data_IF_780644549610
#
_entry.id   IF_780644549610
#
_cell.length_a   1.000
_cell.length_b   1.000
_cell.length_c   1.000
_cell.angle_alpha   90.00
_cell.angle_beta   90.00
_cell.angle_gamma   90.00
#
_symmetry.space_group_name_H-M   'P 1'
#
loop_
_entity.id
_entity.type
_entity.pdbx_description
1 polymer ?
#
# COMPACT_ATOMS: atom_id res chain seq x y z
N UNK A 1 0.82 -8.01 -9.23
CA UNK A 1 -0.19 -6.76 -8.98
C UNK A 1 -0.45 -6.74 -7.46
N UNK A 2 -0.01 -5.56 -6.61
CA UNK A 2 -0.30 -5.67 -5.15
C UNK A 2 -1.21 -4.82 -4.65
N UNK A 3 -2.35 -5.50 -4.11
CA UNK A 3 -3.42 -5.58 -3.50
C UNK A 3 -3.89 -4.90 -2.06
N UNK A 4 -4.07 -3.71 -2.00
CA UNK A 4 -4.49 -3.41 -0.34
C UNK A 4 -6.09 -3.57 0.01
N UNK A 5 -5.99 -4.06 1.78
CA UNK A 5 -7.02 -4.53 1.77
C UNK A 5 -7.41 -3.42 2.62
N UNK A 6 -8.53 -2.86 2.74
CA UNK A 6 -9.88 -1.97 2.75
C UNK A 6 -11.48 -2.32 2.78
N UNK A 7 -11.83 -2.92 3.54
CA UNK A 7 -13.90 -2.79 3.82
C UNK A 7 -14.11 -2.34 4.96
N UNK A 8 -15.24 -1.58 4.44
CA UNK A 8 -16.15 -0.76 5.52
C UNK A 8 -17.39 -2.13 5.09
N UNK A 9 -17.85 -2.64 5.92
CA UNK A 9 -19.45 -2.96 6.21
C UNK A 9 -19.41 -4.86 5.41
N UNK A 10 -19.59 -5.15 6.38
CA UNK A 10 -20.27 -6.80 5.37
C UNK A 10 -19.03 -8.09 5.51
N UNK A 11 -19.16 -8.66 6.73
CA UNK A 11 -18.42 -9.73 7.01
C UNK A 11 -18.23 -10.84 5.04
N UNK A 12 -17.78 -11.12 4.70
CA UNK A 12 -17.43 -12.20 4.15
C UNK A 12 -15.99 -13.01 4.81
N UNK A 13 -17.27 -14.39 5.10
CA UNK A 13 -15.62 -14.88 5.41
C UNK A 13 -14.44 -14.83 4.32
N UNK A 14 -13.02 -14.56 4.79
CA UNK A 14 -11.69 -14.53 4.34
C UNK A 14 -11.39 -16.04 2.90
N UNK A 15 -12.56 -16.74 3.45
CA UNK A 15 -12.25 -18.32 2.13
C UNK A 15 -12.39 -18.12 0.85
N UNK A 16 -12.98 -16.91 0.13
CA UNK A 16 -13.45 -17.20 -1.41
C UNK A 16 -13.06 -16.13 -2.11
N UNK A 17 -12.60 -15.18 -2.11
CA UNK A 17 -11.83 -13.88 -2.81
C UNK A 17 -9.96 -14.29 -3.17
N UNK A 18 -9.93 -15.04 -1.56
CA UNK A 18 -8.70 -14.96 -1.34
C UNK A 18 -7.61 -16.15 -2.38
N UNK A 19 -8.38 -17.03 -2.64
CA UNK A 19 -7.64 -18.35 -3.81
C UNK A 19 -7.53 -17.97 -4.68
N UNK A 20 -8.27 -17.24 -5.48
CA UNK A 20 -7.91 -16.71 -6.77
C UNK A 20 -6.90 -15.75 -6.96
N UNK A 21 -6.41 -14.85 -5.67
CA UNK A 21 -5.22 -14.05 -5.79
C UNK A 21 -4.04 -14.90 -5.97
N UNK A 22 -3.99 -15.63 -4.79
CA UNK A 22 -2.97 -16.74 -4.66
C UNK A 22 -2.42 -17.48 -6.24
N UNK A 23 -3.51 -18.07 -6.92
CA UNK A 23 -3.18 -18.15 -8.37
C UNK A 23 -2.96 -17.13 -9.02
N UNK A 24 -3.13 -15.64 -8.92
CA UNK A 24 -2.54 -14.66 -9.59
C UNK A 24 -1.05 -14.14 -9.68
N UNK A 25 -0.48 -14.57 -8.91
CA UNK A 25 1.11 -13.93 -8.90
C UNK A 25 1.73 -13.83 -6.99
N UNK A 26 3.14 -13.93 -7.39
CA UNK A 26 3.83 -13.76 -5.62
C UNK A 26 3.91 -12.25 -5.41
N UNK A 27 2.71 -11.84 -5.57
CA UNK A 27 2.81 -10.15 -5.16
C UNK A 27 2.33 -9.57 -3.87
N UNK A 28 3.05 -8.90 -2.58
CA UNK A 28 3.10 -8.00 -1.53
C UNK A 28 1.44 -7.80 -1.35
N UNK A 29 1.05 -8.38 -0.01
CA UNK A 29 -0.53 -7.86 0.48
C UNK A 29 -0.06 -6.76 1.69
N UNK A 30 -1.35 -5.54 1.39
CA UNK A 30 -0.94 -3.92 2.78
C UNK A 30 -1.81 -4.60 3.60
N UNK A 31 -1.63 -4.41 4.60
CA UNK A 31 -2.88 -4.74 5.39
C UNK A 31 -2.74 -3.24 6.36
N UNK A 32 -3.88 -2.33 6.03
CA UNK A 32 -4.26 -1.16 6.39
C UNK A 32 -5.12 -0.82 7.29
N UNK A 33 -5.02 0.20 8.53
CA UNK A 33 -4.03 1.25 8.54
C UNK A 33 -3.99 1.30 10.44
N UNK A 34 -3.43 1.70 10.99
CA UNK A 34 -2.94 2.07 12.09
C UNK A 34 -3.44 3.32 12.40
N UNK A 35 -4.18 3.82 12.50
CA UNK A 35 -4.95 5.30 12.17
C UNK A 35 -4.78 6.43 13.33
N UNK A 36 -3.56 6.07 13.85
CA UNK A 36 -3.00 7.15 14.97
C UNK A 36 -1.49 6.78 15.55
N UNK A 37 -0.93 8.12 14.99
CA UNK A 37 0.85 7.61 15.27
C UNK A 37 1.34 9.12 15.98
N UNK A 38 2.25 9.33 17.32
CA UNK A 38 2.24 10.45 17.87
C UNK A 38 1.80 10.94 18.75
N UNK A 39 1.94 12.23 18.78
CA UNK A 39 1.40 12.85 20.55
C UNK A 39 1.60 11.95 21.95
N UNK A 40 2.62 10.64 21.86
CA UNK A 40 2.84 10.02 22.35
C UNK A 40 1.64 9.01 22.27
N UNK A 41 0.86 8.86 21.86
CA UNK A 41 0.06 7.34 21.33
C UNK A 41 0.85 6.91 20.77
N UNK A 42 0.45 4.98 21.13
CA UNK A 42 0.87 3.90 20.39
C UNK A 42 -0.02 3.00 19.24
N UNK A 43 0.56 3.44 17.56
CA UNK A 43 -0.77 3.19 16.71
C UNK A 43 -1.78 1.79 17.16
N UNK A 44 -2.76 2.36 16.81
CA UNK A 44 -4.01 2.02 16.83
C UNK A 44 -4.60 0.84 15.28
N UNK A 45 -4.24 -0.18 15.52
CA UNK A 45 -4.86 -1.00 14.25
C UNK A 45 -6.62 -0.63 14.16
N UNK A 46 -6.76 -0.39 13.04
CA UNK A 46 -7.91 -0.39 12.15
C UNK A 46 -8.41 -1.01 11.27
N UNK A 47 -9.08 -2.22 11.32
CA UNK A 47 -9.25 -3.29 9.75
C UNK A 47 -10.78 -2.84 9.81
N UNK A 48 -11.60 -1.50 10.07
CA UNK A 48 -12.62 -1.14 9.99
C UNK A 48 -13.81 -2.39 10.29
N UNK A 49 -14.47 -3.08 9.29
CA UNK A 49 -15.34 -3.59 9.59
C UNK A 49 -14.89 -5.05 10.24
N UNK A 50 -13.73 -5.89 9.46
CA UNK A 50 -13.11 -6.92 9.77
C UNK A 50 -12.74 -7.79 11.20
N UNK A 51 -12.84 -6.93 11.66
CA UNK A 51 -12.32 -7.12 13.34
C UNK A 51 -11.89 -6.23 14.63
N UNK A 52 -11.83 -6.29 16.12
CA UNK A 52 -11.41 -4.89 16.35
C UNK A 52 -10.69 -5.36 17.32
N UNK A 53 -9.06 -4.97 17.32
CA UNK A 53 -8.01 -5.25 17.60
C UNK A 53 -8.22 -4.62 19.42
N UNK A 54 -9.42 -3.53 19.55
CA UNK A 54 -9.32 -2.91 21.42
C UNK A 54 -9.80 -4.24 22.26
N UNK A 55 -10.42 -5.12 21.87
CA UNK A 55 -10.77 -6.65 22.43
C UNK A 55 -10.22 -7.41 22.01
N UNK A 56 -8.80 -7.62 21.01
CA UNK A 56 -8.10 -8.91 20.88
C UNK A 56 -8.69 -9.48 19.72
N UNK A 57 -9.99 -8.98 19.07
CA UNK A 57 -10.81 -9.62 18.01
C UNK A 57 -9.70 -10.29 16.64
N UNK A 58 -8.86 -9.00 16.67
CA UNK A 58 -8.17 -9.51 15.46
C UNK A 58 -6.88 -10.48 15.36
N UNK A 59 -6.74 -11.53 16.52
CA UNK A 59 -5.46 -11.96 16.83
C UNK A 59 -5.91 -13.52 15.83
N UNK A 60 -7.36 -13.82 15.60
CA UNK A 60 -7.82 -14.93 14.36
C UNK A 60 -6.85 -14.49 13.16
N UNK A 61 -6.76 -13.57 12.56
CA UNK A 61 -6.17 -13.48 11.53
C UNK A 61 -4.56 -13.72 10.90
N UNK A 62 -4.43 -13.88 12.31
CA UNK A 62 -2.48 -14.53 12.17
C UNK A 62 -2.63 -15.97 11.52
N UNK A 63 -3.38 -16.81 11.68
CA UNK A 63 -3.55 -18.40 10.73
C UNK A 63 -3.66 -17.93 9.10
N UNK A 64 -4.65 -16.87 8.74
CA UNK A 64 -4.82 -16.57 7.30
C UNK A 64 -3.29 -16.01 6.93
N UNK A 65 -2.33 -15.44 7.49
CA UNK A 65 -1.28 -14.29 7.39
C UNK A 65 -0.20 -15.93 7.05
N UNK A 66 0.52 -16.49 8.16
CA UNK A 66 0.92 -17.64 7.52
C UNK A 66 0.38 -18.44 6.33
N UNK A 67 -0.67 -18.92 6.27
CA UNK A 67 -1.22 -19.43 5.32
C UNK A 67 -0.02 -18.73 3.80
N UNK A 68 -0.59 -17.41 4.03
CA UNK A 68 -0.45 -16.85 2.80
C UNK A 68 1.35 -16.66 2.65
N UNK A 69 2.54 -16.35 3.56
CA UNK A 69 3.67 -16.89 3.77
C UNK A 69 3.94 -17.98 3.40
N UNK A 70 3.34 -19.35 3.55
CA UNK A 70 4.12 -20.27 2.84
C UNK A 70 3.72 -20.74 1.38
N UNK A 71 2.20 -19.60 0.66
CA UNK A 71 2.44 -19.73 -0.44
C UNK A 71 3.26 -18.65 -0.89
N UNK A 72 4.31 -17.88 -0.52
CA UNK A 72 5.55 -17.43 -1.07
C UNK A 72 4.50 -15.89 -1.46
N UNK A 73 3.85 -14.99 -0.38
CA UNK A 73 2.69 -14.01 -0.68
C UNK A 73 3.34 -13.02 1.18
N UNK A 74 3.76 -12.19 0.14
CA UNK A 74 4.47 -11.18 1.44
C UNK A 74 3.12 -10.34 2.24
N UNK A 75 3.46 -9.98 3.18
CA UNK A 75 1.91 -9.52 3.96
C UNK A 75 2.59 -8.12 4.78
N UNK A 76 2.74 -7.35 4.37
CA UNK A 76 3.77 -5.96 4.50
C UNK A 76 2.30 -5.04 5.58
N UNK A 77 2.48 -4.60 6.88
CA UNK A 77 1.74 -3.71 7.61
C UNK A 77 1.79 -2.35 6.87
N UNK A 78 0.79 -1.21 6.73
CA UNK A 78 0.64 -0.27 6.34
C UNK A 78 0.65 0.68 7.49
N UNK A 79 1.40 1.64 7.47
CA UNK A 79 1.52 2.85 8.46
C UNK A 79 0.98 4.16 7.72
N UNK A 80 -0.34 4.84 8.10
CA UNK A 80 -0.69 6.06 7.66
C UNK A 80 -2.25 5.82 7.19
N UNK A 81 -2.21 5.88 6.24
CA UNK A 81 -3.36 6.47 5.25
C UNK A 81 -4.19 7.55 4.97
N UNK A 82 -4.74 7.75 4.32
CA UNK A 82 -5.60 9.35 3.45
C UNK A 82 -6.67 9.57 5.12
N UNK A 83 -6.42 8.84 6.13
CA UNK A 83 -7.77 9.40 6.91
C UNK A 83 -6.59 9.34 8.28
N UNK A 84 -7.03 9.99 9.36
CA UNK A 84 -6.18 9.52 10.59
C UNK A 84 -5.10 10.79 11.19
N UNK A 85 -4.37 10.71 12.34
CA UNK A 85 -3.82 11.77 12.72
C UNK A 85 -2.37 10.84 13.13
N UNK A 86 -1.46 11.55 12.40
CA UNK A 86 -0.37 10.82 12.33
C UNK A 86 1.08 11.50 11.86
N UNK A 87 1.85 11.83 13.15
CA UNK A 87 3.08 12.27 13.22
C UNK A 87 4.35 11.98 14.13
N UNK A 88 5.34 12.31 13.62
CA UNK A 88 6.77 12.00 14.63
C UNK A 88 7.37 13.33 15.48
N UNK A 89 7.23 13.42 16.74
CA UNK A 89 7.65 14.58 17.40
C UNK A 89 9.14 14.69 17.89
N UNK A 90 9.79 13.66 17.32
CA UNK A 90 11.16 13.66 17.78
C UNK A 90 11.85 12.48 17.16
N UNK A 91 13.17 12.10 17.32
CA UNK A 91 14.13 11.09 17.03
C UNK A 91 13.81 10.05 17.82
N UNK A 92 13.67 10.23 19.22
CA UNK A 92 13.37 9.19 20.49
C UNK A 92 11.49 8.78 20.04
N UNK A 93 11.07 9.77 20.00
CA UNK A 93 9.38 9.34 19.36
C UNK A 93 9.33 8.07 18.26
N UNK A 94 10.33 8.81 16.93
CA UNK A 94 10.63 7.81 15.99
C UNK A 94 11.02 6.35 16.63
N UNK A 95 12.13 6.29 18.10
CA UNK A 95 12.58 5.29 18.28
C UNK A 95 11.37 4.61 18.40
N UNK A 96 10.70 4.90 19.66
CA UNK A 96 9.56 4.11 20.27
C UNK A 96 8.67 3.64 19.16
N UNK A 97 7.95 4.51 18.64
CA UNK A 97 7.45 3.81 17.16
C UNK A 97 8.22 2.36 16.90
N UNK A 98 9.04 2.68 16.65
CA UNK A 98 10.07 1.91 15.55
C UNK A 98 10.17 0.39 16.34
N UNK A 99 10.22 0.59 18.08
CA UNK A 99 10.42 -0.32 18.66
C UNK A 99 8.84 -0.92 19.18
N UNK A 100 7.70 -0.34 18.81
CA UNK A 100 6.46 -0.52 19.14
C UNK A 100 5.95 -1.74 17.94
N UNK A 101 6.64 -1.17 16.82
CA UNK A 101 6.38 -2.03 15.49
C UNK A 101 7.07 -3.41 15.43
N UNK A 102 8.32 -3.29 16.07
CA UNK A 102 8.79 -4.36 16.17
C UNK A 102 8.23 -5.63 17.03
N UNK A 103 7.63 -4.97 18.31
CA UNK A 103 7.51 -5.83 19.47
C UNK A 103 5.94 -6.52 19.15
N UNK A 104 5.10 -5.77 18.03
CA UNK A 104 3.74 -6.05 18.07
C UNK A 104 3.57 -6.74 16.70
N UNK A 105 4.50 -6.30 15.49
CA UNK A 105 3.79 -6.70 14.30
C UNK A 105 5.34 -7.62 14.06
N UNK A 106 6.67 -7.54 14.36
CA UNK A 106 7.52 -7.97 13.37
C UNK A 106 8.43 -8.92 14.61
N UNK A 107 9.38 -9.35 14.23
CA UNK A 107 10.31 -10.49 15.23
C UNK A 107 10.36 -10.12 16.05
N UNK A 108 10.46 -8.76 16.99
CA UNK A 108 10.29 -8.74 18.52
C UNK A 108 9.40 -9.21 19.38
N UNK A 109 8.83 -9.18 20.70
CA UNK A 109 7.79 -9.98 21.70
C UNK A 109 7.19 -8.89 22.04
N UNK A 110 5.64 -9.25 22.03
CA UNK A 110 4.72 -8.42 22.63
C UNK A 110 3.62 -9.69 23.23
N UNK A 111 2.95 -9.37 24.75
CA UNK A 111 2.16 -10.33 24.75
C UNK A 111 0.67 -9.76 24.15
N UNK A 112 0.25 -9.21 23.91
CA UNK A 112 -0.75 -8.34 23.17
C UNK A 112 -0.60 -7.61 21.74
N UNK A 113 -0.21 -9.10 20.99
CA UNK A 113 0.00 -8.59 19.56
C UNK A 113 -1.26 -8.35 18.67
N UNK A 114 -1.79 -7.15 18.37
CA UNK A 114 -3.33 -7.02 17.57
C UNK A 114 -3.20 -8.15 16.27
N UNK A 115 -2.17 -9.02 15.89
CA UNK A 115 -2.83 -9.83 14.95
C UNK A 115 -2.25 -11.20 15.18
N UNK A 116 -2.06 -11.34 16.95
CA UNK A 116 -1.70 -12.64 17.32
C UNK A 116 0.08 -12.31 17.35
N UNK A 117 0.34 -13.96 16.94
CA UNK A 117 1.69 -14.51 16.82
C UNK A 117 2.25 -14.68 15.95
N UNK A 118 1.54 -13.92 15.00
CA UNK A 118 2.08 -13.97 13.65
C UNK A 118 3.59 -13.00 13.08
N UNK A 119 4.91 -12.96 12.56
CA UNK A 119 5.58 -11.90 12.02
C UNK A 119 5.55 -11.25 10.62
N UNK A 120 5.23 -10.46 10.51
CA UNK A 120 4.66 -9.69 9.41
C UNK A 120 6.09 -9.58 8.60
N UNK A 121 5.98 -9.38 7.19
CA UNK A 121 7.36 -9.28 6.37
C UNK A 121 8.23 -7.86 6.26
N UNK A 122 7.15 -7.08 6.79
CA UNK A 122 7.58 -5.46 6.08
C UNK A 122 6.37 -4.51 6.92
N UNK A 123 7.19 -3.17 6.85
CA UNK A 123 6.13 -2.17 6.92
C UNK A 123 6.44 -1.49 6.06
N UNK A 124 5.06 -1.15 5.28
CA UNK A 124 4.62 0.26 4.73
C UNK A 124 4.54 1.70 5.19
N UNK A 125 5.36 2.46 4.59
CA UNK A 125 4.82 4.16 4.95
C UNK A 125 4.19 4.68 4.00
N UNK A 126 2.80 4.42 3.96
CA UNK A 126 1.77 5.21 3.34
C UNK A 126 1.15 6.54 4.19
N UNK A 127 2.70 7.46 4.45
CA UNK A 127 2.11 9.06 4.96
C UNK A 127 2.06 9.82 4.30
N UNK A 128 -0.05 10.19 4.07
CA UNK A 128 -0.13 11.12 3.74
C UNK A 128 -0.60 12.54 4.45
N UNK A 129 -0.41 13.49 3.56
CA UNK A 129 -0.31 14.55 4.72
C UNK A 129 -0.89 15.74 3.21
N UNK A 130 -1.91 16.98 3.15
CA UNK A 130 -2.30 17.59 2.37
C UNK A 130 -1.12 18.91 2.41
N UNK A 131 -0.94 19.12 1.29
CA UNK A 131 -1.20 18.50 -0.05
C UNK A 131 0.24 17.76 -0.81
N UNK A 132 -0.26 16.74 -0.77
CA UNK A 132 -0.25 15.31 -1.17
C UNK A 132 1.61 15.60 -2.15
N UNK A 133 2.12 16.61 -2.46
CA UNK A 133 2.78 16.63 -4.19
C UNK A 133 3.56 18.19 -3.80
N UNK A 134 5.14 17.88 -3.43
CA UNK A 134 5.89 18.16 -3.85
C UNK A 134 6.63 17.09 -3.94
N UNK A 135 7.63 16.80 -5.26
CA UNK A 135 8.63 16.29 -5.36
C UNK A 135 9.82 17.08 -5.00
N UNK A 136 10.78 16.56 -3.75
CA UNK A 136 10.44 15.41 -2.90
C UNK A 136 9.60 15.56 -1.98
N UNK A 137 8.76 14.26 -2.07
CA UNK A 137 7.58 14.13 -0.85
C UNK A 137 8.13 15.16 0.24
N UNK A 138 6.79 15.66 0.38
CA UNK A 138 7.44 16.27 1.42
C UNK A 138 7.40 15.75 3.10
N UNK A 139 6.42 14.73 2.69
CA UNK A 139 6.56 13.72 4.43
C UNK A 139 7.44 12.67 4.44
N UNK A 140 8.05 11.95 2.95
CA UNK A 140 8.50 10.87 3.49
C UNK A 140 9.92 11.26 2.45
N UNK A 141 10.38 11.92 1.55
CA UNK A 141 11.12 12.49 0.57
C UNK A 141 12.15 12.17 1.51
N UNK A 142 12.88 12.87 2.41
CA UNK A 142 14.11 12.33 3.18
C UNK A 142 14.43 10.98 3.68
N UNK A 143 13.05 10.34 4.12
CA UNK A 143 13.19 8.62 4.01
C UNK A 143 13.77 7.94 3.12
N UNK A 144 12.96 8.41 2.27
CA UNK A 144 13.42 7.79 0.34
C UNK A 144 14.69 7.83 0.12
N UNK A 145 15.35 9.20 0.33
CA UNK A 145 16.99 9.01 0.21
C UNK A 145 17.46 8.49 1.07
N UNK A 146 17.37 7.49 1.59
CA UNK A 146 18.01 6.84 2.66
C UNK A 146 18.89 5.31 1.69
N UNK A 147 18.13 4.93 0.75
CA UNK A 147 18.14 4.09 0.33
C UNK A 147 17.94 2.95 0.97
N UNK A 148 17.07 2.87 2.20
CA UNK A 148 16.52 1.61 2.96
C UNK A 148 15.05 1.03 2.39
N UNK A 149 14.25 1.78 1.20
CA UNK A 149 13.18 0.91 0.99
C UNK A 149 13.68 0.20 -0.56
N UNK A 150 12.91 -1.20 -0.46
CA UNK A 150 13.08 -1.73 -1.05
C UNK A 150 12.30 -2.03 -2.19
N UNK A 151 10.93 -1.19 -2.10
CA UNK A 151 9.67 -0.77 -2.68
C UNK A 151 8.98 0.22 -2.94
N UNK A 152 8.71 1.24 -4.01
CA UNK A 152 8.13 2.34 -3.55
C UNK A 152 6.72 2.60 -4.80
N UNK A 153 5.88 2.55 -4.56
CA UNK A 153 4.32 2.52 -4.77
C UNK A 153 3.87 4.57 -5.33
N UNK A 154 4.15 4.30 -6.14
CA UNK A 154 4.03 5.64 -5.94
C UNK A 154 2.80 5.55 -6.75
N UNK A 155 1.35 6.56 -5.72
CA UNK A 155 0.32 7.12 -6.53
C UNK A 155 -0.02 8.02 -7.81
N UNK A 156 -0.27 7.62 -8.78
CA UNK A 156 -0.28 8.69 -9.59
C UNK A 156 -1.70 8.94 -9.91
N UNK A 157 -2.08 8.89 -9.03
CA UNK A 157 -3.43 9.47 -9.05
C UNK A 157 -3.82 10.53 -7.88
N UNK A 158 -5.47 11.56 -8.00
CA UNK A 158 -5.52 12.73 -7.16
C UNK A 158 -4.16 13.79 -7.16
N UNK A 159 -3.62 13.89 -7.89
CA UNK A 159 -2.24 14.94 -8.51
C UNK A 159 -1.85 14.86 -9.58
N UNK A 160 -3.29 15.83 -9.70
CA UNK A 160 -2.76 16.87 -11.66
C UNK A 160 -1.30 16.94 -12.11
N UNK A 161 -0.75 17.53 -11.62
CA UNK A 161 0.89 17.07 -12.30
C UNK A 161 1.44 16.10 -12.47
N UNK A 162 1.51 15.19 -11.88
CA UNK A 162 2.17 13.56 -12.11
C UNK A 162 1.21 12.52 -12.64
N UNK A 163 -0.19 12.77 -12.58
CA UNK A 163 -0.99 11.68 -12.91
C UNK A 163 -1.52 12.32 -14.85
N UNK A 164 -1.72 10.37 -15.11
CA UNK A 164 -2.24 10.61 -16.32
C UNK A 164 -3.33 11.28 -16.49
N UNK A 165 -3.83 12.05 -17.75
CA UNK A 165 -4.75 13.03 -17.84
C UNK A 165 -5.60 12.47 -18.85
N UNK A 166 -6.65 12.15 -19.49
CA UNK A 166 -7.06 11.36 -20.98
C UNK A 166 -6.07 12.02 -22.38
N UNK A 167 -5.40 11.45 -22.74
CA UNK A 167 -4.86 12.03 -23.92
C UNK A 167 -3.57 12.63 -23.62
N UNK A 168 -3.14 12.89 -22.89
CA UNK A 168 -1.86 14.01 -22.77
C UNK A 168 -1.01 12.78 -21.39
N UNK A 169 0.33 12.29 -21.72
CA UNK A 169 0.92 11.63 -20.94
C UNK A 169 2.25 12.34 -20.47
N UNK A 170 2.25 13.51 -20.74
CA UNK A 170 3.31 14.34 -20.69
C UNK A 170 4.08 14.41 -18.48
N UNK A 171 2.68 14.57 -18.16
CA UNK A 171 2.84 14.75 -16.75
C UNK A 171 3.74 13.36 -15.78
N UNK A 172 2.92 12.40 -16.60
CA UNK A 172 3.12 11.43 -16.44
C UNK A 172 4.64 10.72 -16.34
N UNK A 173 4.82 11.51 -17.59
CA UNK A 173 6.10 10.70 -18.01
C UNK A 173 7.40 11.38 -17.30
N UNK A 174 7.62 12.91 -17.29
CA UNK A 174 8.07 13.49 -16.31
C UNK A 174 7.86 13.15 -14.89
N UNK A 175 7.45 12.99 -14.19
CA UNK A 175 7.06 12.24 -13.18
C UNK A 175 7.68 10.86 -12.91
N UNK A 176 7.52 10.21 -13.76
CA UNK A 176 8.35 9.02 -13.61
C UNK A 176 9.75 8.80 -13.88
N UNK A 177 10.38 9.39 -14.37
CA UNK A 177 11.77 10.22 -14.53
C UNK A 177 11.94 10.70 -13.64
N UNK A 178 11.76 11.60 -13.05
CA UNK A 178 11.95 11.95 -11.84
C UNK A 178 12.02 10.78 -10.31
N UNK A 179 11.17 10.29 -10.30
CA UNK A 179 11.20 9.08 -9.27
C UNK A 179 12.18 8.27 -9.38
N UNK A 180 12.32 7.66 -10.56
CA UNK A 180 13.05 6.35 -11.07
C UNK A 180 14.91 6.94 -11.12
N UNK A 181 14.73 8.15 -11.37
CA UNK A 181 16.20 8.99 -11.10
C UNK A 181 16.26 9.38 -9.88
N UNK A 182 16.06 9.65 -9.01
CA UNK A 182 16.23 10.42 -7.89
C UNK A 182 16.23 9.82 -6.83
N UNK A 183 14.81 8.40 -6.49
CA UNK A 183 15.07 7.72 -5.54
C UNK A 183 15.59 6.50 -5.61
N UNK A 184 16.85 5.63 -4.56
CA UNK A 184 17.58 4.86 -4.69
C UNK A 184 16.85 3.44 -4.26
N UNK A 185 15.44 3.20 -4.92
CA UNK A 185 15.14 2.30 -4.23
C UNK A 185 14.89 0.86 -5.30
N UNK A 186 15.21 -0.67 -5.05
CA UNK A 186 15.01 -1.54 -5.63
C UNK A 186 14.05 -1.82 -6.98
N UNK A 187 12.66 -0.96 -6.55
CA UNK A 187 11.41 -1.15 -7.68
C UNK A 187 10.59 -0.31 -7.35
N UNK A 188 10.04 0.51 -8.84
CA UNK A 188 8.98 1.75 -8.24
C UNK A 188 7.84 0.95 -8.93
N UNK A 189 6.50 0.73 -8.49
CA UNK A 189 5.57 0.35 -8.83
C UNK A 189 4.61 2.05 -9.29
N UNK A 190 3.63 1.15 -10.06
CA UNK A 190 2.55 2.59 -10.36
C UNK A 190 1.34 2.11 -9.64
N UNK A 191 0.99 3.24 -8.49
CA UNK A 191 0.09 3.05 -8.18
C UNK A 191 -1.24 3.61 -9.04
N UNK A 192 -2.52 2.60 -8.80
CA UNK A 192 -3.33 3.22 -9.74
C UNK A 192 -4.95 2.73 -8.46
N UNK A 193 -5.94 3.55 -8.76
CA UNK A 193 -7.26 3.03 -8.28
C UNK A 193 -8.09 2.21 -9.26
N UNK A 194 -8.92 1.22 -8.67
CA UNK A 194 -8.94 0.18 -9.44
C UNK A 194 -11.18 0.41 -9.46
N UNK A 195 -11.51 1.58 -8.81
CA UNK A 195 -12.76 1.31 -9.73
C UNK A 195 -13.06 3.40 -9.97
N UNK A 196 -13.27 3.28 -11.32
CA UNK A 196 -14.23 4.35 -12.43
C UNK A 196 -15.34 4.79 -11.03
N UNK A 197 -15.96 4.68 -10.24
CA UNK A 197 -17.21 4.97 -9.25
C UNK A 197 -16.48 5.71 -7.99
N UNK A 198 -15.66 5.45 -7.84
CA UNK A 198 -15.12 5.87 -6.66
C UNK A 198 -13.88 7.34 -6.79
N UNK A 199 -13.09 7.17 -8.39
CA UNK A 199 -12.02 7.79 -8.06
C UNK A 199 -12.27 8.55 -9.62
N UNK A 200 -13.76 8.85 -10.19
CA UNK A 200 -13.86 9.82 -11.24
C UNK A 200 -12.41 10.15 -12.47
N UNK A 201 -12.37 11.07 -12.76
CA UNK A 201 -11.25 11.66 -13.47
C UNK A 201 -9.77 10.92 -13.37
N UNK A 202 -9.58 10.42 -11.83
CA UNK A 202 -8.23 9.89 -11.72
C UNK A 202 -8.34 8.61 -11.74
N UNK A 203 -9.44 7.64 -12.17
CA UNK A 203 -9.16 6.39 -12.81
C UNK A 203 -8.75 6.07 -14.17
N UNK A 204 -8.49 5.23 -14.31
CA UNK A 204 -7.33 4.80 -15.66
C UNK A 204 -8.06 3.93 -16.76
N UNK A 205 -9.01 4.37 -17.37
CA UNK A 205 -9.97 3.20 -17.77
C UNK A 205 -8.50 2.11 -18.39
N UNK A 206 -8.99 0.94 -18.39
CA UNK A 206 -7.90 -0.65 -19.31
C UNK A 206 -7.21 -0.13 -20.39
N UNK A 207 -8.22 0.26 -21.43
CA UNK A 207 -7.37 0.65 -23.07
C UNK A 207 -6.48 1.60 -22.62
N UNK A 208 -6.63 2.66 -22.13
CA UNK A 208 -5.77 3.81 -21.59
C UNK A 208 -4.08 3.09 -21.14
N UNK A 209 -4.52 2.34 -19.71
CA UNK A 209 -3.39 1.87 -19.36
C UNK A 209 -2.42 1.17 -20.07
N UNK A 210 -3.27 0.09 -20.72
CA UNK A 210 -2.17 -0.72 -21.65
C UNK A 210 -1.49 -0.04 -22.97
N UNK A 211 -2.15 0.83 -23.64
CA UNK A 211 -2.02 1.44 -24.63
C UNK A 211 -1.00 2.30 -24.43
N UNK A 212 -0.93 3.27 -23.54
CA UNK A 212 -0.63 4.57 -22.85
C UNK A 212 0.36 4.63 -22.16
N UNK A 213 -0.68 4.22 -21.00
CA UNK A 213 0.36 4.19 -19.40
C UNK A 213 1.40 3.16 -19.10
N UNK A 214 1.25 1.92 -19.59
CA UNK A 214 1.96 0.94 -19.13
C UNK A 214 3.24 1.12 -19.70
N UNK A 215 3.26 1.39 -20.80
CA UNK A 215 4.43 1.04 -21.96
C UNK A 215 5.03 2.65 -21.97
N UNK A 216 4.46 3.57 -20.95
CA UNK A 216 5.29 4.87 -20.45
C UNK A 216 5.81 4.55 -19.39
N UNK A 217 5.45 3.86 -18.30
CA UNK A 217 6.02 3.37 -17.12
C UNK A 217 7.04 2.01 -17.22
N UNK A 218 6.58 1.40 -18.18
CA UNK A 218 7.66 0.32 -18.30
C UNK A 218 8.91 0.34 -18.72
N UNK A 219 9.24 1.97 -19.64
CA UNK A 219 10.49 2.46 -19.91
C UNK A 219 11.48 2.18 -18.72
N UNK A 220 11.79 1.91 -17.00
CA UNK A 220 12.09 2.36 -16.46
C UNK A 220 12.79 0.84 -16.64
N UNK A 221 14.01 0.26 -16.14
CA UNK A 221 14.52 -0.57 -15.27
C UNK A 221 14.20 -1.22 -14.50
N UNK A 222 13.95 0.35 -13.19
CA UNK A 222 13.40 -0.22 -11.69
C UNK A 222 11.64 -0.28 -11.76
N UNK A 223 11.04 -0.22 -12.81
CA UNK A 223 9.43 -0.70 -13.02
C UNK A 223 9.58 -2.02 -11.70
N UNK A 224 8.46 -2.30 -11.41
CA UNK A 224 8.69 -3.36 -10.67
C UNK A 224 7.05 -4.19 -10.53
N UNK A 225 5.73 -3.10 -11.38
CA UNK A 225 4.65 -3.35 -11.71
C UNK A 225 3.49 -2.75 -11.24
N UNK A 226 2.16 -2.66 -11.11
CA UNK A 226 1.44 -1.83 -10.35
C UNK A 226 0.74 -2.19 -8.91
N UNK A 227 0.41 -1.61 -8.33
CA UNK A 227 -0.27 -1.15 -7.04
C UNK A 227 -1.54 -0.75 -7.33
N UNK A 228 -2.58 -1.81 -6.59
CA UNK A 228 -4.01 -1.45 -6.77
C UNK A 228 -4.55 -1.24 -5.43
N UNK A 229 -5.08 0.66 -5.29
CA UNK A 229 -6.05 0.56 -4.44
C UNK A 229 -7.63 0.10 -4.87
N UNK A 230 -8.56 -0.15 -4.39
CA UNK A 230 -7.96 -0.94 -3.47
C UNK A 230 -8.81 -2.59 -3.42
N UNK A 231 -8.29 -3.55 -2.77
CA UNK A 231 -9.24 -4.97 -2.93
C UNK A 231 -10.64 -4.97 -3.06
N UNK A 232 -11.01 -4.12 -2.36
CA UNK A 232 -12.79 -3.66 -2.36
C UNK A 232 -13.68 -3.77 -3.91
N UNK A 233 -12.46 -2.31 -4.25
CA UNK A 233 -13.21 -2.12 -5.54
C UNK A 233 -12.74 -2.93 -6.68
N UNK A 234 -11.48 -3.50 -6.34
CA UNK A 234 -11.27 -4.73 -7.54
C UNK A 234 -12.20 -5.90 -7.43
N UNK A 235 -12.41 -6.55 -6.61
CA UNK A 235 -13.12 -7.47 -5.98
C UNK A 235 -15.00 -6.98 -6.78
N UNK A 236 -15.40 -5.96 -6.83
CA UNK A 236 -16.33 -5.35 -7.60
C UNK A 236 -15.97 -5.20 -8.93
N UNK A 237 -15.31 -4.66 -9.42
CA UNK A 237 -14.79 -4.28 -11.09
C UNK A 237 -14.16 -5.02 -11.73
N UNK A 238 -13.32 -5.86 -11.20
CA UNK A 238 -12.00 -7.12 -11.92
C UNK A 238 -10.97 -6.54 -12.38
N UNK A 239 -10.54 -5.15 -12.00
CA UNK A 239 -9.72 -4.34 -12.79
C UNK A 239 -8.05 -5.32 -12.89
N UNK A 240 -7.48 -5.99 -12.18
CA UNK A 240 -6.75 -6.63 -11.73
C UNK A 240 -6.16 -8.00 -12.84
N UNK A 241 -7.77 -8.50 -12.97
CA UNK A 241 -7.83 -9.60 -13.67
C UNK A 241 -7.64 -9.12 -15.47
N UNK A 242 -8.33 -8.14 -15.65
CA UNK A 242 -8.23 -7.07 -16.80
C UNK A 242 -7.04 -6.63 -17.12
N UNK A 243 -5.71 -6.62 -16.30
CA UNK A 243 -4.29 -5.67 -16.51
C UNK A 243 -3.11 -7.14 -16.22
N UNK A 244 -3.92 -8.29 -15.98
CA UNK A 244 -2.98 -8.92 -15.76
C UNK A 244 -1.92 -9.26 -16.29
N UNK A 245 -2.30 -9.41 -17.59
CA UNK A 245 -1.53 -10.20 -19.07
C UNK A 245 0.06 -9.11 -19.44
N UNK A 246 -0.86 -7.34 -18.71
CA UNK A 246 0.11 -6.87 -18.98
C UNK A 246 0.82 -6.21 -18.60
N UNK A 247 0.79 -6.20 -17.30
CA UNK A 247 1.75 -6.38 -16.46
C UNK A 247 3.16 -7.07 -15.44
#
# INVERSE_FOLDING_TARGET
MQKELQSIGVRPKMKEPWQRLAQQGTAPLLISFPSGLGNGQFPVLNLAGHCDPSINGCTGISSDIKVYQVNSIQLILSIGGGAGSYYLTSSENARQVAIYLWNNFLGGHSSNRPLGNTVLDGVDFDIEGAPQFPFPDAWIGNALKTGFFDYVWVQFYNNPPCQYTQGALSNLEDARKQWTSSIPATKIFLGVPTAPQAFGSNFIPISDLSSNVLPTIKGSNKYGGAMLWSMYYDDLDGYSSSIKSHV
#
